data_IF_391462799518
#
_entry.id   IF_391462799518
#
_cell.length_a   1.000
_cell.length_b   1.000
_cell.length_c   1.000
_cell.angle_alpha   90.00
_cell.angle_beta   90.00
_cell.angle_gamma   90.00
#
_symmetry.space_group_name_H-M   'P 1'
#
loop_
_entity.id
_entity.type
_entity.pdbx_description
1 polymer ?
#
# COMPACT_ATOMS: atom_id res chain seq x y z
N UNK A 1 -0.99 -0.13 -3.42
CA UNK A 1 -0.13 -0.77 -3.67
C UNK A 1 -0.96 -2.71 -3.21
N UNK A 2 -0.93 -3.64 -4.22
CA UNK A 2 -2.05 -4.68 -3.71
C UNK A 2 -0.84 -5.92 -3.40
N UNK A 3 -1.71 -6.54 -2.21
CA UNK A 3 -0.78 -8.01 -2.24
C UNK A 3 -1.03 -8.35 -3.50
N UNK A 4 -0.55 -10.04 -3.21
CA UNK A 4 -1.33 -11.01 -4.54
C UNK A 4 -2.36 -11.41 -4.49
N UNK A 5 -3.23 -11.69 -3.25
CA UNK A 5 -4.73 -12.02 -3.36
C UNK A 5 -5.85 -10.53 -3.66
N UNK A 6 -5.57 -9.34 -3.26
CA UNK A 6 -5.61 -8.14 -4.07
C UNK A 6 -5.97 -8.04 -5.70
N UNK A 7 -4.35 -7.99 -5.77
CA UNK A 7 -4.13 -8.05 -7.16
C UNK A 7 -4.52 -9.12 -8.31
N UNK A 8 -5.04 -10.01 -7.58
CA UNK A 8 -5.85 -11.38 -8.20
C UNK A 8 -7.14 -10.95 -8.59
N UNK A 9 -7.53 -10.35 -7.68
CA UNK A 9 -8.75 -9.28 -7.73
C UNK A 9 -8.64 -8.41 -8.59
N UNK A 10 -8.00 -7.70 -9.47
CA UNK A 10 -7.49 -6.38 -10.04
C UNK A 10 -8.31 -5.09 -9.41
N UNK A 11 -7.99 -5.20 -7.85
CA UNK A 11 -8.51 -4.30 -6.68
C UNK A 11 -7.83 -2.93 -7.18
N UNK A 12 -6.60 -2.99 -6.97
CA UNK A 12 -5.80 -1.16 -7.42
C UNK A 12 -6.03 -0.48 -8.59
N UNK A 13 -6.58 -1.55 -9.70
CA UNK A 13 -7.03 -1.11 -11.26
C UNK A 13 -8.52 -0.45 -11.30
N UNK A 14 -9.40 -1.08 -10.20
CA UNK A 14 -10.32 -1.04 -9.97
C UNK A 14 -10.85 0.42 -9.15
N UNK A 15 -9.84 0.40 -8.34
CA UNK A 15 -9.94 1.49 -7.48
C UNK A 15 -9.17 3.03 -7.98
N UNK A 16 -8.43 2.86 -8.96
CA UNK A 16 -7.65 3.96 -9.69
C UNK A 16 -8.49 4.06 -10.74
N UNK A 17 -9.55 3.38 -11.66
CA UNK A 17 -10.09 4.04 -12.62
C UNK A 17 -11.24 4.44 -11.47
N UNK A 18 -11.97 4.35 -10.74
CA UNK A 18 -13.06 5.09 -10.26
C UNK A 18 -12.23 6.40 -9.17
N UNK A 19 -11.11 6.51 -9.36
CA UNK A 19 -10.09 7.94 -8.73
C UNK A 19 -9.87 8.95 -9.95
N UNK A 20 -9.93 8.24 -11.25
CA UNK A 20 -9.50 8.70 -12.42
C UNK A 20 -11.05 9.32 -12.82
N UNK A 21 -12.01 8.53 -12.70
CA UNK A 21 -13.42 9.17 -12.97
C UNK A 21 -13.99 10.83 -12.14
N UNK A 22 -13.25 10.06 -10.77
CA UNK A 22 -14.08 11.73 -9.96
C UNK A 22 -13.16 12.94 -9.78
N UNK A 23 -11.79 12.15 -10.28
CA UNK A 23 -11.14 13.35 -9.81
C UNK A 23 -10.26 13.55 -8.70
N UNK A 24 -9.74 12.34 -8.41
CA UNK A 24 -8.94 12.29 -7.17
C UNK A 24 -7.91 11.09 -7.33
N UNK A 25 -7.04 11.21 -8.26
CA UNK A 25 -6.03 9.91 -9.12
C UNK A 25 -4.89 9.91 -8.05
N UNK A 26 -4.57 8.50 -8.27
CA UNK A 26 -3.43 7.98 -7.63
C UNK A 26 -2.87 6.70 -8.59
N UNK A 27 -1.25 6.83 -8.35
CA UNK A 27 -0.50 5.85 -8.70
C UNK A 27 -0.53 4.10 -8.52
N UNK A 28 -0.90 3.29 -8.91
CA UNK A 28 -0.40 2.23 -8.74
C UNK A 28 1.29 1.30 -9.05
N UNK A 29 1.49 1.30 -7.75
CA UNK A 29 2.62 0.71 -7.67
C UNK A 29 2.62 -0.81 -7.26
N UNK A 30 4.08 -1.87 -7.47
CA UNK A 30 3.84 -2.72 -7.51
C UNK A 30 5.17 -3.36 -6.00
N UNK A 31 4.36 -4.37 -4.98
CA UNK A 31 5.34 -4.88 -4.29
C UNK A 31 6.24 -5.66 -5.00
N UNK A 32 7.49 -6.32 -4.35
CA UNK A 32 7.91 -6.84 -4.97
C UNK A 32 8.97 -7.96 -3.70
N UNK A 33 9.34 -8.75 -4.31
CA UNK A 33 10.31 -9.58 -3.41
C UNK A 33 11.73 -9.02 -2.83
N UNK A 34 11.89 -7.91 -3.18
CA UNK A 34 13.17 -7.51 -2.79
C UNK A 34 12.75 -6.38 -1.96
N UNK A 35 11.42 -5.96 -2.12
CA UNK A 35 10.98 -4.86 -0.83
C UNK A 35 10.54 -5.91 0.44
N UNK A 36 10.63 -7.14 0.24
CA UNK A 36 10.06 -7.90 1.55
C UNK A 36 11.70 -8.33 2.01
N UNK A 37 12.73 -8.44 1.32
CA UNK A 37 14.14 -8.92 1.69
C UNK A 37 14.96 -7.50 2.44
N UNK A 38 14.16 -6.65 2.37
CA UNK A 38 15.07 -5.18 2.95
C UNK A 38 14.61 -5.10 4.59
N UNK A 39 12.89 -5.94 4.72
CA UNK A 39 13.01 -5.69 6.26
C UNK A 39 13.03 -6.75 7.31
N UNK A 40 13.89 -7.79 6.68
CA UNK A 40 14.23 -9.24 7.23
C UNK A 40 14.82 -8.67 8.43
N UNK A 41 14.65 -9.41 9.89
CA UNK A 41 15.78 -9.04 11.45
C UNK A 41 16.90 -9.40 10.51
N UNK A 42 18.21 -8.84 11.18
CA UNK A 42 19.74 -8.63 11.25
C UNK A 42 20.37 -9.30 12.23
N UNK A 43 19.74 -9.22 12.93
CA UNK A 43 20.49 -9.72 14.42
C UNK A 43 19.62 -11.10 15.31
N UNK A 44 20.06 -11.44 16.27
CA UNK A 44 19.90 -12.47 17.04
C UNK A 44 18.24 -11.89 17.74
N UNK A 45 17.37 -12.51 17.65
CA UNK A 45 16.01 -11.82 18.47
C UNK A 45 15.04 -10.92 17.52
N UNK A 46 15.83 -10.47 16.21
CA UNK A 46 14.88 -9.58 15.19
C UNK A 46 13.82 -10.52 14.90
N UNK A 47 12.90 -10.44 14.17
CA UNK A 47 12.07 -10.99 13.53
C UNK A 47 12.25 -10.05 12.21
N UNK A 48 11.83 -8.15 12.17
CA UNK A 48 12.11 -7.56 11.43
C UNK A 48 12.39 -6.59 12.26
N UNK A 49 13.34 -5.78 10.52
CA UNK A 49 13.33 -4.42 11.13
C UNK A 49 12.27 -3.07 10.74
N UNK A 50 11.78 -2.54 10.80
CA UNK A 50 10.94 -1.42 11.06
C UNK A 50 11.32 -0.40 9.66
N UNK A 51 12.97 0.20 9.69
CA UNK A 51 13.45 0.96 8.78
C UNK A 51 14.84 0.85 8.66
N UNK A 52 15.14 1.10 7.15
CA UNK A 52 16.78 1.38 7.30
C UNK A 52 17.01 2.76 7.49
N UNK A 53 18.45 2.89 7.70
CA UNK A 53 18.58 4.16 8.41
C UNK A 53 18.84 5.50 6.92
N UNK A 54 18.60 5.22 5.92
CA UNK A 54 18.32 5.95 4.97
C UNK A 54 16.96 6.51 4.69
N UNK A 55 16.85 7.46 4.04
CA UNK A 55 15.41 8.38 3.67
C UNK A 55 15.05 7.57 2.60
N UNK A 56 13.48 7.40 2.24
CA UNK A 56 13.05 6.22 1.51
C UNK A 56 13.40 7.50 0.28
N UNK A 57 13.92 8.65 -0.20
CA UNK A 57 13.93 9.28 -1.53
C UNK A 57 15.56 8.71 -1.66
N UNK A 58 16.32 8.17 -0.64
CA UNK A 58 17.46 8.30 -1.14
C UNK A 58 17.84 6.13 -0.29
N UNK A 59 16.69 5.57 -0.97
CA UNK A 59 16.46 3.70 -0.83
C UNK A 59 16.23 3.63 -1.99
N UNK A 60 16.57 2.60 -2.56
CA UNK A 60 16.17 1.81 -3.75
C UNK A 60 14.52 1.47 -3.74
N UNK A 61 13.76 1.73 -4.18
CA UNK A 61 12.22 1.32 -4.12
C UNK A 61 11.87 2.04 -2.72
N UNK A 62 12.23 2.90 -1.77
CA UNK A 62 11.90 3.19 -0.61
C UNK A 62 10.28 3.65 -0.24
N UNK A 63 9.57 4.00 -1.27
CA UNK A 63 7.96 3.99 -1.10
C UNK A 63 7.28 2.75 -0.69
N UNK A 64 8.28 1.54 -1.49
CA UNK A 64 7.55 0.73 -1.35
C UNK A 64 7.92 -0.43 -0.46
N UNK A 65 9.17 -0.04 0.22
CA UNK A 65 9.09 -0.88 1.48
C UNK A 65 8.10 -0.99 2.60
N UNK A 66 8.02 0.50 2.51
CA UNK A 66 6.75 0.28 3.96
C UNK A 66 5.48 -0.39 3.71
N UNK A 67 5.18 -0.97 2.44
CA UNK A 67 4.00 -1.94 2.48
C UNK A 67 4.22 -2.97 2.72
N UNK A 68 5.67 -3.37 1.94
CA UNK A 68 6.09 -4.56 2.51
C UNK A 68 6.52 -4.81 3.71
N UNK A 69 6.83 -3.91 5.26
CA UNK A 69 6.75 -3.84 6.37
C UNK A 69 5.38 -4.10 6.78
N UNK A 70 5.15 -3.46 6.68
CA UNK A 70 3.06 -3.38 7.21
C UNK A 70 2.62 -4.82 6.93
N UNK A 71 2.91 -5.73 5.64
CA UNK A 71 2.41 -7.31 4.88
C UNK A 71 3.07 -8.14 6.04
N UNK A 72 4.01 -7.84 6.68
CA UNK A 72 5.02 -8.72 7.07
C UNK A 72 4.97 -8.42 8.61
N UNK A 73 4.94 -7.28 9.28
CA UNK A 73 4.22 -7.11 10.92
C UNK A 73 2.97 -7.49 10.93
N UNK A 74 2.00 -7.32 10.35
CA UNK A 74 0.45 -7.98 10.78
C UNK A 74 0.27 -9.17 10.27
N UNK A 75 1.21 -9.89 9.71
CA UNK A 75 1.05 -11.29 9.79
C UNK A 75 0.40 -11.63 8.21
N UNK A 76 0.16 -10.64 7.66
CA UNK A 76 -0.20 -10.78 6.03
C UNK A 76 0.23 -11.70 4.86
N UNK A 77 1.50 -12.00 5.26
CA UNK A 77 2.71 -12.47 4.32
C UNK A 77 1.89 -14.07 4.28
N UNK A 78 1.49 -14.36 6.13
CA UNK A 78 0.92 -16.18 5.93
C UNK A 78 -0.51 -15.85 5.09
N UNK A 79 -0.82 -14.90 4.85
CA UNK A 79 -2.49 -14.73 4.05
C UNK A 79 -2.27 -14.57 2.56
N UNK A 80 -0.58 -14.96 1.59
CA UNK A 80 -0.89 -14.96 0.18
C UNK A 80 -1.59 -15.84 -0.26
N UNK A 81 -1.07 -15.65 -1.97
CA UNK A 81 -2.43 -16.13 -2.76
C UNK A 81 -2.74 -17.24 -2.88
N UNK A 82 -1.17 -18.29 -2.22
CA UNK A 82 -1.21 -19.54 -2.40
C UNK A 82 -1.67 -20.13 -0.80
N UNK A 83 -2.23 -19.46 0.06
CA UNK A 83 -2.83 -19.67 1.40
C UNK A 83 -3.96 -20.16 1.87
N UNK A 84 -4.39 -21.49 2.30
CA UNK A 84 -5.84 -21.80 2.96
C UNK A 84 -6.53 -20.32 2.83
N UNK A 85 -6.63 -19.39 3.40
CA UNK A 85 -7.29 -18.73 3.81
C UNK A 85 -6.27 -16.83 3.28
N UNK A 86 -6.53 -16.88 2.16
CA UNK A 86 -5.69 -15.88 1.32
C UNK A 86 -6.72 -14.46 1.80
N UNK A 87 -6.27 -13.66 2.38
CA UNK A 87 -6.71 -11.89 2.64
C UNK A 87 -5.93 -10.97 1.53
N UNK A 88 -7.25 -10.49 1.27
CA UNK A 88 -7.00 -9.01 0.40
C UNK A 88 -6.46 -7.72 0.76
N UNK A 89 -5.11 -7.31 0.61
CA UNK A 89 -4.74 -6.12 1.73
C UNK A 89 -4.50 -4.93 0.45
N UNK A 90 -4.40 -3.87 0.15
CA UNK A 90 -4.08 -2.50 -0.38
C UNK A 90 -3.77 -1.46 0.39
N UNK A 91 -1.99 -1.18 0.29
CA UNK A 91 -1.37 0.04 0.68
C UNK A 91 -1.28 1.10 0.15
N UNK A 92 -1.84 2.41 0.41
CA UNK A 92 -2.14 3.35 0.28
C UNK A 92 -0.95 4.41 0.56
N UNK A 93 0.12 4.86 0.11
CA UNK A 93 0.78 5.64 0.19
C UNK A 93 0.01 7.10 -0.24
N UNK A 94 -0.26 7.94 0.93
CA UNK A 94 -0.82 9.12 1.16
C UNK A 94 -0.30 10.53 1.44
N UNK A 95 1.35 10.09 1.75
CA UNK A 95 1.97 11.25 2.83
C UNK A 95 2.44 12.41 1.58
N UNK A 96 2.35 12.41 0.50
CA UNK A 96 1.64 13.77 -0.71
C UNK A 96 0.86 14.19 -0.49
N UNK A 97 -0.30 12.99 -0.42
CA UNK A 97 -1.74 13.66 -1.23
C UNK A 97 -2.48 14.22 -0.20
N UNK A 98 -2.62 13.93 1.37
CA UNK A 98 -3.25 14.31 2.47
C UNK A 98 -2.77 15.86 2.88
N UNK A 99 -2.61 16.34 2.31
CA UNK A 99 -1.63 18.10 2.69
C UNK A 99 -0.64 17.87 3.58
N UNK A 100 -0.09 19.06 4.11
CA UNK A 100 0.32 19.66 4.46
C UNK A 100 0.53 20.96 5.96
N UNK A 101 0.53 21.00 6.98
CA UNK A 101 0.82 21.94 7.73
C UNK A 101 1.17 23.51 7.21
N UNK A 102 0.90 24.53 7.41
CA UNK A 102 0.06 24.03 7.97
C UNK A 102 -1.46 24.79 7.29
N UNK A 103 -1.33 23.71 6.01
CA UNK A 103 -2.73 23.97 5.57
C UNK A 103 -3.49 23.09 5.43
N UNK A 104 -5.14 22.92 5.44
CA UNK A 104 -5.92 21.83 5.92
C UNK A 104 -5.71 20.81 4.84
N UNK A 105 -6.25 19.39 5.56
CA UNK A 105 -6.15 18.30 5.12
C UNK A 105 -6.74 18.16 3.64
N UNK A 106 -6.33 17.52 2.26
CA UNK A 106 -7.07 17.61 0.88
C UNK A 106 -8.14 17.11 1.39
N UNK A 107 -8.26 15.93 2.10
CA UNK A 107 -9.58 15.29 1.80
C UNK A 107 -9.22 13.50 0.88
N UNK A 108 -7.75 13.90 -0.02
CA UNK A 108 -7.55 12.61 -0.99
C UNK A 108 -7.18 11.56 0.43
N UNK A 109 -7.42 10.14 -0.37
CA UNK A 109 -8.57 9.95 -1.38
C UNK A 109 -9.52 9.55 -1.33
N UNK A 110 -10.38 9.96 0.01
CA UNK A 110 -11.92 10.13 0.09
C UNK A 110 -12.93 10.14 -1.01
N UNK A 111 -12.49 11.09 -2.24
CA UNK A 111 -13.76 10.55 -2.99
C UNK A 111 -13.20 9.41 -4.09
N UNK A 112 -12.20 8.68 -4.19
CA UNK A 112 -11.79 7.97 -5.03
C UNK A 112 -12.41 6.55 -3.85
N UNK A 113 -12.93 6.23 -2.59
CA UNK A 113 -13.57 6.13 -2.33
C UNK A 113 -14.57 5.82 -2.08
N UNK A 114 -15.26 6.77 -2.11
CA UNK A 114 -16.83 7.03 -2.33
C UNK A 114 -17.14 6.87 -3.84
N UNK A 115 -16.68 6.82 -4.52
CA UNK A 115 -16.42 6.66 -6.10
C UNK A 115 -16.86 4.99 -6.03
N UNK A 116 -16.03 4.26 -5.46
CA UNK A 116 -15.62 2.66 -5.88
C UNK A 116 -16.57 2.40 -5.30
N UNK A 117 -17.32 2.88 -3.82
CA UNK A 117 -18.07 2.03 -2.95
C UNK A 117 -19.59 2.74 -2.85
N UNK A 118 -19.83 4.11 -2.94
CA UNK A 118 -20.93 4.42 -2.72
C UNK A 118 -21.54 5.28 -3.30
N UNK A 119 -20.69 5.48 -4.37
CA UNK A 119 -21.79 6.54 -5.41
C UNK A 119 -21.58 5.62 -6.63
N UNK A 120 -21.22 4.25 -7.56
CA UNK A 120 -21.86 3.84 -8.56
C UNK A 120 -23.41 3.40 -8.61
N UNK A 121 -24.03 3.37 -7.35
CA UNK A 121 -25.18 2.92 -7.32
C UNK A 121 -26.25 4.00 -6.98
N UNK A 122 -25.87 5.34 -7.12
CA UNK A 122 -26.77 6.25 -6.87
C UNK A 122 -27.11 6.82 -8.33
#
# INVERSE_FOLDING_TARGET
MDNGPAKKSNYGCQLQKASEDIGDPFEISNVRKEDFDTYKGKMEGDDIIQATPRPSSQTARGHQGPAAFLIVASGLDAHGSGSESPIKYSHLDIAASAGGLPKPATGSPVLAFAEKYLLKDL
#
